data_IF_004492701820
#
_entry.id   IF_004492701820
#
_cell.length_a   1.000
_cell.length_b   1.000
_cell.length_c   1.000
_cell.angle_alpha   90.00
_cell.angle_beta   90.00
_cell.angle_gamma   90.00
#
_symmetry.space_group_name_H-M   'P 1'
#
loop_
_entity.id
_entity.type
_entity.pdbx_description
1 polymer ?
#
# COMPACT_ATOMS: atom_id res chain seq x y z
N UNK A 1 -7.43 13.07 -11.20
CA UNK A 1 -6.60 12.90 -12.15
C UNK A 1 -7.43 11.35 -12.60
N UNK A 2 -8.22 10.57 -13.90
CA UNK A 2 -8.47 9.55 -14.19
C UNK A 2 -8.02 8.83 -14.99
N UNK A 3 -7.69 7.90 -15.38
CA UNK A 3 -7.12 7.44 -16.83
C UNK A 3 -7.95 6.09 -16.56
N UNK A 4 -8.31 5.18 -17.51
CA UNK A 4 -8.71 4.55 -17.60
C UNK A 4 -8.10 3.26 -18.55
N UNK A 5 -7.06 1.90 -18.12
CA UNK A 5 -6.17 1.17 -18.43
C UNK A 5 -7.24 0.43 -18.81
N UNK A 6 -7.51 -0.36 -20.35
CA UNK A 6 -8.26 -1.33 -20.85
C UNK A 6 -8.26 -2.41 -20.24
N UNK A 7 -9.45 -3.40 -20.16
CA UNK A 7 -9.02 -4.78 -19.54
C UNK A 7 -8.42 -5.80 -20.16
N UNK A 8 -7.37 -5.72 -21.42
CA UNK A 8 -7.08 -6.17 -21.91
C UNK A 8 -5.55 -6.39 -20.90
N UNK A 9 -5.05 -5.25 -20.83
CA UNK A 9 -3.52 -4.69 -20.18
C UNK A 9 -4.00 -4.97 -18.58
N UNK A 10 -4.91 -4.84 -18.23
CA UNK A 10 -4.70 -5.18 -17.06
C UNK A 10 -4.91 -6.57 -16.61
N UNK A 11 -5.19 -7.41 -17.51
CA UNK A 11 -5.19 -8.94 -17.48
C UNK A 11 -3.65 -9.40 -17.92
N UNK A 12 -2.89 -9.08 -18.56
CA UNK A 12 -1.87 -8.81 -19.31
C UNK A 12 -0.72 -9.16 -18.02
N UNK A 13 -1.15 -7.86 -17.63
CA UNK A 13 -0.01 -7.42 -15.92
C UNK A 13 -0.36 -7.44 -14.63
N UNK A 14 -1.54 -8.22 -14.82
CA UNK A 14 -2.19 -8.68 -13.05
C UNK A 14 -2.18 -7.73 -13.02
N UNK A 15 -2.95 -6.07 -13.03
CA UNK A 15 -3.28 -5.02 -12.83
C UNK A 15 -4.69 -5.43 -12.09
N UNK A 16 -4.25 -4.74 -10.19
CA UNK A 16 -5.73 -5.47 -9.63
C UNK A 16 -5.90 -3.46 -8.81
N UNK A 17 -7.11 -3.38 -8.17
CA UNK A 17 -7.31 -2.47 -7.87
C UNK A 17 -6.94 -2.19 -6.74
N UNK A 18 -6.09 -0.86 -6.41
CA UNK A 18 -5.60 -0.23 -4.67
C UNK A 18 -3.64 -0.87 -5.28
N UNK A 19 -3.72 -1.18 -6.43
CA UNK A 19 -1.90 -0.89 -6.96
C UNK A 19 -1.36 0.36 -6.81
N UNK A 20 -0.40 0.28 -6.50
CA UNK A 20 0.29 2.07 -6.67
C UNK A 20 1.26 1.88 -8.47
N UNK A 21 1.64 2.73 -8.77
CA UNK A 21 2.29 3.08 -9.77
C UNK A 21 2.95 4.62 -9.69
N UNK A 22 4.14 4.46 -10.19
CA UNK A 22 4.56 5.96 -10.75
C UNK A 22 4.60 6.08 -11.48
N UNK A 23 4.10 8.08 -11.94
CA UNK A 23 4.12 8.66 -13.14
C UNK A 23 5.46 8.90 -13.65
N UNK A 24 5.87 8.57 -15.13
CA UNK A 24 7.20 9.15 -15.97
C UNK A 24 6.60 9.92 -16.76
N UNK A 25 6.83 11.63 -17.13
CA UNK A 25 6.73 12.17 -18.02
C UNK A 25 7.78 12.11 -18.97
N UNK A 26 7.45 11.27 -20.33
CA UNK A 26 8.53 11.40 -21.43
C UNK A 26 8.55 12.39 -22.56
N UNK A 27 7.22 13.57 -22.55
CA UNK A 27 7.03 14.10 -23.76
C UNK A 27 5.63 14.92 -23.19
N UNK A 28 5.17 15.90 -23.95
CA UNK A 28 4.00 16.63 -23.61
C UNK A 28 3.10 15.68 -24.38
N UNK A 29 1.95 14.99 -23.93
CA UNK A 29 1.23 14.14 -23.46
C UNK A 29 0.98 12.69 -23.86
N UNK A 30 2.67 12.43 -23.54
CA UNK A 30 2.91 11.05 -23.40
C UNK A 30 3.36 10.81 -21.64
N UNK A 31 2.95 9.57 -21.00
CA UNK A 31 3.37 9.26 -19.85
C UNK A 31 3.37 8.14 -20.01
N UNK A 32 4.50 7.46 -18.86
CA UNK A 32 4.85 5.93 -18.55
C UNK A 32 4.51 5.63 -17.14
N UNK A 33 3.54 4.26 -16.94
CA UNK A 33 3.45 4.03 -15.78
C UNK A 33 3.91 3.03 -15.41
N UNK A 34 4.47 3.23 -14.08
CA UNK A 34 5.95 2.18 -13.64
C UNK A 34 4.88 1.60 -12.70
N UNK A 35 5.14 0.16 -12.52
CA UNK A 35 4.37 -0.56 -11.24
C UNK A 35 5.47 -0.68 -10.50
N UNK A 36 4.70 -0.33 -9.04
CA UNK A 36 5.59 0.57 -8.15
C UNK A 36 5.21 -1.45 -7.30
N UNK A 37 6.36 -1.75 -6.47
CA UNK A 37 6.29 -3.35 -5.80
C UNK A 37 5.06 -3.42 -4.99
N UNK A 38 4.79 -4.86 -4.77
CA UNK A 38 3.48 -5.11 -4.25
C UNK A 38 3.06 -3.86 -3.31
N UNK A 39 1.72 -4.08 -3.36
CA UNK A 39 1.31 -2.98 -1.89
C UNK A 39 1.64 -3.11 -0.73
N UNK A 40 2.07 -2.19 0.16
CA UNK A 40 2.77 -2.24 1.47
C UNK A 40 2.18 -3.16 2.42
N UNK A 41 0.68 -3.93 2.09
CA UNK A 41 -0.15 -4.47 3.16
C UNK A 41 -0.45 -5.34 2.12
N UNK A 42 0.39 -6.41 1.08
CA UNK A 42 1.00 -7.66 0.53
C UNK A 42 1.07 -8.58 1.05
N UNK A 43 0.22 -9.78 2.04
CA UNK A 43 0.83 -10.60 3.15
C UNK A 43 0.35 -10.17 4.05
N UNK A 44 -0.22 -9.12 4.51
CA UNK A 44 -0.33 -8.51 5.69
C UNK A 44 -1.54 -9.00 5.91
N UNK A 45 -2.81 -9.39 5.46
CA UNK A 45 -3.92 -9.95 6.18
C UNK A 45 -3.49 -11.44 6.40
N UNK A 46 -2.46 -12.07 5.67
CA UNK A 46 -1.95 -13.12 5.85
C UNK A 46 -0.82 -13.55 6.74
N UNK A 47 -0.17 -12.64 7.75
CA UNK A 47 0.45 -12.28 8.77
C UNK A 47 -0.37 -12.30 9.70
N UNK A 48 -1.35 -11.31 9.80
CA UNK A 48 -2.43 -11.02 10.96
C UNK A 48 -3.36 -11.93 11.23
N UNK A 49 -3.34 -13.30 10.49
CA UNK A 49 -4.18 -14.50 10.47
C UNK A 49 -3.34 -15.60 11.10
N UNK A 50 -1.75 -15.33 10.70
CA UNK A 50 -0.83 -16.37 11.26
C UNK A 50 -0.39 -15.68 12.60
N UNK A 51 -0.87 -15.27 13.30
CA UNK A 51 -0.97 -14.62 14.82
C UNK A 51 -1.01 -16.36 15.49
N UNK A 52 -0.73 -16.50 16.47
CA UNK A 52 -0.87 -17.95 17.00
C UNK A 52 -1.84 -18.17 17.78
N UNK A 53 -2.58 -16.82 17.89
CA UNK A 53 -3.51 -16.83 18.96
C UNK A 53 -4.38 -15.84 18.77
N UNK A 54 -5.86 -15.93 18.71
CA UNK A 54 -6.99 -14.75 18.26
C UNK A 54 -6.96 -14.13 20.06
N UNK A 55 -6.83 -12.62 19.92
CA UNK A 55 -6.83 -11.85 20.79
C UNK A 55 -5.14 -11.30 21.43
N UNK A 56 -4.00 -11.86 20.60
CA UNK A 56 -3.17 -11.16 20.75
C UNK A 56 -3.03 -9.45 20.47
N UNK A 57 -3.37 -9.25 19.72
CA UNK A 57 -3.57 -7.76 19.39
C UNK A 57 -4.14 -7.14 20.58
N UNK A 58 -3.54 -6.54 21.57
CA UNK A 58 -4.03 -5.64 22.20
C UNK A 58 -4.33 -4.39 22.02
N UNK A 59 -5.27 -3.44 22.06
CA UNK A 59 -4.87 -2.04 22.21
C UNK A 59 -4.48 -1.43 22.95
N UNK A 60 -2.91 -1.11 23.12
CA UNK A 60 -3.13 0.13 24.06
C UNK A 60 -3.74 1.46 23.87
N UNK A 61 -4.25 1.56 25.40
CA UNK A 61 -4.72 3.25 25.35
C UNK A 61 -4.17 3.62 24.83
N UNK A 62 -4.07 4.63 24.23
CA UNK A 62 -3.53 5.78 23.36
C UNK A 62 -3.82 6.80 24.41
N UNK A 63 -2.62 6.55 25.33
CA UNK A 63 -2.26 7.87 26.57
C UNK A 63 -1.22 8.59 25.86
N UNK A 64 -1.72 9.72 26.04
CA UNK A 64 -1.26 11.03 24.23
C UNK A 64 0.28 10.87 24.47
N UNK A 65 0.87 11.17 23.32
CA UNK A 65 2.16 11.37 23.94
C UNK A 65 2.99 12.39 23.90
N UNK A 66 2.16 13.02 25.11
CA UNK A 66 2.40 14.04 25.61
C UNK A 66 3.50 13.96 27.14
N UNK A 67 3.83 12.96 27.45
CA UNK A 67 4.33 12.31 28.39
C UNK A 67 5.83 11.96 28.05
N UNK A 68 6.31 12.06 26.33
CA UNK A 68 7.57 11.43 26.15
C UNK A 68 8.69 12.67 26.40
N UNK A 69 8.89 12.48 27.02
CA UNK A 69 10.40 13.47 27.46
C UNK A 69 11.46 13.15 27.23
N UNK A 70 11.80 13.35 25.94
CA UNK A 70 13.05 13.18 24.98
C UNK A 70 14.16 13.62 25.90
N UNK A 71 15.11 12.43 26.86
CA UNK A 71 16.04 12.74 27.49
C UNK A 71 17.34 13.58 26.48
N UNK A 72 18.00 14.63 27.27
CA UNK A 72 18.66 15.35 26.32
C UNK A 72 20.35 14.54 26.50
#
# INVERSE_FOLDING_TARGET
MKTVIPIDFRNQDNIEAGQFFDIERLGRGEYRLVMTDPPKNQGLVETLLACPSKGWFVPVESESADSLEVPS
#
